data_IF_294399756091
#
_entry.id   IF_294399756091
#
_cell.length_a   1.000
_cell.length_b   1.000
_cell.length_c   1.000
_cell.angle_alpha   90.00
_cell.angle_beta   90.00
_cell.angle_gamma   90.00
#
_symmetry.space_group_name_H-M   'P 1'
#
loop_
_entity.id
_entity.type
_entity.pdbx_description
1 polymer ?
#
# COMPACT_ATOMS: atom_id res chain seq x y z
N UNK A 1 -20.55 5.09 -13.77
CA UNK A 1 -20.29 4.64 -14.69
C UNK A 1 -21.07 4.91 -15.97
N UNK A 2 -22.61 4.65 -15.81
CA UNK A 2 -23.49 4.94 -17.33
C UNK A 2 -23.07 6.44 -18.31
N UNK A 3 -23.08 7.45 -16.70
CA UNK A 3 -22.90 8.83 -17.36
C UNK A 3 -21.43 8.73 -17.39
N UNK A 4 -20.37 8.13 -17.21
CA UNK A 4 -19.41 8.71 -17.84
C UNK A 4 -19.00 8.44 -19.36
N UNK A 5 -19.79 7.02 -19.84
CA UNK A 5 -20.17 6.38 -20.89
C UNK A 5 -20.65 7.23 -21.79
N UNK A 6 -22.02 7.77 -21.28
CA UNK A 6 -23.17 8.66 -21.85
C UNK A 6 -22.20 10.32 -21.96
N UNK A 7 -21.41 10.39 -21.39
CA UNK A 7 -20.95 12.03 -22.02
C UNK A 7 -19.44 11.38 -22.54
N UNK A 8 -19.15 10.49 -23.16
CA UNK A 8 -18.48 10.03 -23.72
C UNK A 8 -16.98 10.42 -23.43
N UNK A 9 -16.76 10.37 -21.99
CA UNK A 9 -15.75 10.59 -21.12
C UNK A 9 -15.04 9.06 -20.79
N UNK A 10 -13.48 9.09 -20.67
CA UNK A 10 -12.62 8.48 -20.46
C UNK A 10 -13.26 7.19 -19.39
N UNK A 11 -13.64 5.92 -19.46
CA UNK A 11 -14.17 5.19 -18.19
C UNK A 11 -12.89 4.37 -17.70
N UNK A 12 -11.91 5.27 -17.62
CA UNK A 12 -10.45 4.86 -16.50
C UNK A 12 -10.35 4.94 -15.41
N UNK A 13 -10.72 6.41 -15.10
CA UNK A 13 -10.58 7.18 -14.07
C UNK A 13 -11.90 6.46 -13.06
N UNK A 14 -13.15 6.89 -13.79
CA UNK A 14 -14.10 5.92 -13.14
C UNK A 14 -13.69 4.65 -12.28
N UNK A 15 -13.09 3.87 -12.99
CA UNK A 15 -13.02 2.52 -12.98
C UNK A 15 -11.79 2.59 -11.50
N UNK A 16 -10.99 3.67 -11.69
CA UNK A 16 -9.66 3.40 -10.68
C UNK A 16 -10.57 4.28 -9.29
N UNK A 17 -11.38 5.18 -9.42
CA UNK A 17 -12.32 5.56 -8.41
C UNK A 17 -12.48 4.35 -7.70
N UNK A 18 -13.39 3.39 -8.18
CA UNK A 18 -14.25 2.14 -7.87
C UNK A 18 -13.18 1.81 -7.31
N UNK A 19 -11.97 1.18 -7.88
CA UNK A 19 -10.87 0.33 -7.23
C UNK A 19 -10.62 0.81 -6.03
N UNK A 20 -10.35 1.65 -5.50
CA UNK A 20 -10.27 2.46 -4.28
C UNK A 20 -11.27 2.28 -3.50
N UNK A 21 -12.23 2.64 -3.75
CA UNK A 21 -13.45 2.55 -3.05
C UNK A 21 -13.98 1.01 -2.52
N UNK A 22 -13.44 0.21 -3.67
CA UNK A 22 -13.60 -1.30 -3.05
C UNK A 22 -12.65 -1.77 -2.21
N UNK A 23 -10.95 -1.25 -2.44
CA UNK A 23 -9.95 -1.71 -1.60
C UNK A 23 -10.56 -0.94 -0.04
N UNK A 24 -10.72 0.01 0.44
CA UNK A 24 -11.18 0.51 1.47
C UNK A 24 -11.67 0.09 2.14
N UNK A 25 -13.07 -0.18 1.46
CA UNK A 25 -14.70 -1.06 2.24
C UNK A 25 -15.58 -1.67 1.86
N UNK A 26 -15.20 -2.04 0.56
CA UNK A 26 -16.42 -2.97 -0.32
C UNK A 26 -15.19 -4.48 -0.71
N UNK A 27 -15.06 -4.74 -1.53
CA UNK A 27 -14.87 -6.30 -2.16
C UNK A 27 -12.97 -6.00 -2.63
N UNK A 28 -12.23 -6.80 -1.79
CA UNK A 28 -10.83 -6.73 -2.82
C UNK A 28 -10.96 -7.28 -4.40
N UNK A 29 -11.80 -8.34 -4.22
CA UNK A 29 -11.91 -9.16 -5.60
C UNK A 29 -12.65 -7.88 -6.67
N UNK A 30 -13.74 -7.35 -6.08
CA UNK A 30 -14.36 -6.11 -7.20
C UNK A 30 -13.15 -5.07 -7.44
N UNK A 31 -12.00 -4.90 -6.65
CA UNK A 31 -11.25 -4.12 -6.53
C UNK A 31 -10.25 -4.36 -7.97
N UNK A 32 -9.88 -5.50 -7.67
CA UNK A 32 -8.77 -6.36 -8.52
C UNK A 32 -9.60 -6.36 -9.79
N UNK A 33 -10.50 -6.41 -10.21
CA UNK A 33 -11.40 -6.26 -11.16
C UNK A 33 -11.71 -5.02 -12.19
N UNK A 34 -11.72 -4.10 -11.05
CA UNK A 34 -11.91 -2.68 -11.69
C UNK A 34 -10.69 -2.28 -11.61
N UNK A 35 -9.68 -2.26 -10.92
CA UNK A 35 -8.28 -1.72 -11.46
C UNK A 35 -7.61 -2.43 -12.62
N UNK A 36 -7.60 -3.61 -13.39
CA UNK A 36 -7.60 -4.16 -14.05
C UNK A 36 -7.96 -3.62 -15.56
N UNK A 37 -9.77 -3.31 -15.44
CA UNK A 37 -10.40 -2.72 -16.28
C UNK A 37 -10.17 -1.19 -16.22
N UNK A 38 -9.41 -0.48 -15.13
CA UNK A 38 -8.93 0.90 -15.48
C UNK A 38 -7.34 1.38 -16.18
N UNK A 39 -6.97 -0.32 -15.90
CA UNK A 39 -5.56 -0.13 -16.34
C UNK A 39 -6.19 -0.36 -18.26
N UNK A 40 -6.48 -1.37 -18.60
CA UNK A 40 -7.05 -1.69 -19.79
C UNK A 40 -7.58 -0.06 -20.13
N UNK A 41 -8.41 0.91 -20.27
CA UNK A 41 -8.80 1.68 -20.59
C UNK A 41 -8.00 2.82 -20.71
N UNK A 42 -6.95 3.52 -19.76
CA UNK A 42 -6.07 3.56 -19.52
C UNK A 42 -4.57 3.44 -20.51
N UNK A 43 -4.87 2.43 -21.23
CA UNK A 43 -3.89 2.08 -22.21
C UNK A 43 -4.03 2.58 -23.65
N UNK A 44 -5.49 1.85 -23.41
CA UNK A 44 -6.57 2.17 -25.00
C UNK A 44 -6.52 3.46 -25.63
N UNK A 45 -6.73 4.15 -24.38
CA UNK A 45 -6.66 5.90 -24.68
C UNK A 45 -5.34 6.83 -24.69
N UNK A 46 -4.41 5.74 -24.27
CA UNK A 46 -3.00 6.48 -23.95
C UNK A 46 -2.77 7.49 -22.72
N UNK A 47 -3.67 7.35 -21.70
CA UNK A 47 -3.81 8.28 -20.53
C UNK A 47 -3.25 7.63 -19.31
N UNK A 48 -1.54 7.86 -19.47
CA UNK A 48 -0.74 7.92 -18.66
C UNK A 48 -0.31 8.34 -17.55
N UNK A 49 -1.27 8.84 -17.08
CA UNK A 49 -1.63 9.88 -15.96
C UNK A 49 -2.37 8.48 -14.87
N UNK A 50 -3.45 8.31 -15.68
CA UNK A 50 -4.46 7.15 -14.78
C UNK A 50 -3.91 6.26 -15.04
N UNK A 51 -3.12 5.29 -15.93
CA UNK A 51 -2.59 4.50 -16.05
C UNK A 51 -1.52 4.01 -15.01
N UNK A 52 -0.60 5.00 -15.18
CA UNK A 52 0.11 5.05 -13.23
C UNK A 52 -0.71 4.79 -12.23
N UNK A 53 -1.69 5.65 -11.67
CA UNK A 53 -3.02 5.64 -10.60
C UNK A 53 -3.42 4.02 -10.91
N UNK A 54 -3.63 3.45 -12.01
CA UNK A 54 -4.69 2.69 -12.42
C UNK A 54 -3.70 1.06 -11.73
N UNK A 55 -2.46 0.90 -12.05
CA UNK A 55 -1.29 0.34 -12.11
C UNK A 55 -0.93 -0.06 -10.20
N UNK A 56 -1.01 1.18 -9.48
CA UNK A 56 -0.68 1.16 -8.53
C UNK A 56 -1.93 0.60 -7.24
N UNK A 57 -2.99 1.12 -8.22
CA UNK A 57 -4.61 0.34 -7.46
C UNK A 57 -4.48 -1.39 -7.19
N UNK A 58 -4.18 -1.72 -8.72
CA UNK A 58 -4.13 -3.21 -9.14
C UNK A 58 -2.83 -3.59 -8.09
N UNK A 59 -1.62 -3.11 -8.23
CA UNK A 59 -0.55 -3.59 -7.50
C UNK A 59 -0.99 -3.52 -5.93
N UNK A 60 -1.46 -2.58 -5.27
CA UNK A 60 -1.77 -2.74 -4.00
C UNK A 60 -2.96 -4.05 -3.68
N UNK A 61 -3.72 -4.33 -4.56
CA UNK A 61 -4.95 -4.53 -4.25
C UNK A 61 -4.27 -6.26 -4.65
N UNK A 62 -3.31 -6.17 -5.54
CA UNK A 62 -2.93 -8.04 -5.56
C UNK A 62 -1.93 -7.96 -4.34
N UNK A 63 -0.95 -6.98 -3.84
CA UNK A 63 -0.38 -7.41 -2.77
C UNK A 63 -1.20 -7.92 -1.29
N UNK A 64 -2.58 -7.24 -1.04
CA UNK A 64 -3.18 -7.28 0.25
C UNK A 64 -3.92 -8.99 -0.12
N UNK A 65 -4.56 -9.43 -1.57
CA UNK A 65 -4.37 -10.45 -1.32
C UNK A 65 -3.43 -11.44 -1.24
N UNK A 66 -2.26 -11.02 -1.13
CA UNK A 66 -1.31 -12.02 -1.58
C UNK A 66 -0.78 -12.18 -2.52
N UNK A 67 -0.68 -11.97 -3.68
CA UNK A 67 -0.34 -12.10 -5.29
C UNK A 67 0.98 -11.54 -5.24
N UNK A 68 1.56 -11.81 -4.46
CA UNK A 68 3.21 -11.06 -4.35
C UNK A 68 3.57 -11.23 -5.74
N UNK A 69 3.63 -11.99 -6.47
CA UNK A 69 4.36 -12.02 -7.74
C UNK A 69 3.96 -11.05 -8.82
N UNK A 70 2.47 -10.86 -9.13
CA UNK A 70 1.68 -10.33 -9.57
C UNK A 70 1.65 -8.88 -9.60
N UNK A 71 1.94 -8.37 -7.89
CA UNK A 71 2.14 -7.08 -7.35
C UNK A 71 3.60 -6.82 -7.68
N UNK A 72 4.56 -7.16 -7.56
CA UNK A 72 5.66 -7.17 -7.76
C UNK A 72 5.89 -6.41 -9.26
N UNK A 73 5.28 -7.48 -10.48
CA UNK A 73 5.39 -7.29 -11.71
C UNK A 73 4.62 -5.71 -11.71
N UNK A 74 3.88 -5.46 -11.26
CA UNK A 74 2.57 -4.43 -11.63
C UNK A 74 3.18 -3.08 -11.01
N UNK A 75 3.53 -2.95 -10.03
CA UNK A 75 4.32 -2.17 -9.52
C UNK A 75 5.57 -1.98 -9.92
N UNK A 76 6.48 -2.48 -10.52
CA UNK A 76 7.64 -2.39 -10.86
C UNK A 76 7.07 -1.04 -12.18
N UNK A 77 5.80 -2.07 -12.92
CA UNK A 77 5.87 -0.67 -13.92
C UNK A 77 5.31 0.33 -13.44
N UNK A 78 4.52 0.82 -12.47
CA UNK A 78 4.57 1.92 -11.91
C UNK A 78 5.75 2.41 -11.98
N UNK A 79 6.59 2.23 -10.87
CA UNK A 79 8.14 2.55 -10.91
C UNK A 79 8.94 3.33 -12.53
N UNK A 80 8.77 2.79 -13.19
CA UNK A 80 9.34 2.48 -14.68
C UNK A 80 8.10 4.12 -15.11
N UNK A 81 7.11 4.11 -14.98
CA UNK A 81 6.12 5.26 -15.35
C UNK A 81 6.26 6.71 -14.81
N UNK A 82 6.85 6.15 -13.30
CA UNK A 82 7.13 7.57 -12.59
C UNK A 82 8.27 8.01 -13.20
N UNK A 83 9.50 7.36 -13.27
CA UNK A 83 10.73 7.83 -13.99
C UNK A 83 10.70 8.49 -15.40
N UNK A 84 9.64 7.63 -16.07
CA UNK A 84 9.83 8.33 -17.38
C UNK A 84 9.44 9.90 -17.48
N UNK A 85 8.39 10.08 -16.77
CA UNK A 85 7.63 11.11 -16.03
C UNK A 85 8.41 12.13 -15.84
N UNK A 86 9.32 11.73 -14.96
CA UNK A 86 10.47 12.47 -13.96
C UNK A 86 9.47 13.11 -12.90
N UNK A 87 8.74 12.42 -12.34
CA UNK A 87 8.11 13.20 -10.93
C UNK A 87 9.01 13.36 -9.89
N UNK A 88 9.05 13.93 -9.45
CA UNK A 88 9.99 14.13 -8.10
C UNK A 88 9.24 14.04 -7.04
N UNK A 89 7.69 14.19 -7.02
CA UNK A 89 7.46 14.15 -5.38
C UNK A 89 6.47 12.66 -5.28
N UNK A 90 7.10 12.09 -3.91
CA UNK A 90 6.90 10.58 -4.07
C UNK A 90 5.25 10.61 -3.16
N UNK A 91 4.59 11.62 -2.86
CA UNK A 91 3.25 11.74 -2.40
C UNK A 91 2.31 12.00 -3.65
N UNK A 92 2.55 11.75 -4.73
CA UNK A 92 1.81 12.14 -5.93
C UNK A 92 0.93 10.40 -5.98
N UNK A 93 1.86 9.54 -5.95
CA UNK A 93 1.39 8.05 -5.68
C UNK A 93 2.31 7.40 -4.85
N UNK A 94 2.01 7.08 -3.75
CA UNK A 94 2.54 6.31 -2.35
C UNK A 94 2.95 4.68 -3.10
N UNK A 95 3.57 4.24 -4.38
CA UNK A 95 3.54 3.14 -4.40
C UNK A 95 4.34 2.23 -4.18
N UNK A 96 5.82 3.07 -3.15
CA UNK A 96 7.11 2.91 -2.86
C UNK A 96 7.09 2.11 -1.87
N UNK A 97 5.81 2.25 -0.74
CA UNK A 97 5.98 1.14 0.37
C UNK A 97 5.41 -0.49 -0.37
N UNK A 98 4.56 -0.21 -1.35
CA UNK A 98 3.63 -1.78 -1.84
C UNK A 98 4.86 -2.21 -2.46
N UNK A 99 5.88 -1.41 -3.30
CA UNK A 99 6.68 -2.12 -3.58
C UNK A 99 7.85 -2.61 -2.91
N UNK A 100 8.51 -1.91 -2.08
CA UNK A 100 8.99 -2.59 -0.82
C UNK A 100 9.10 -3.09 -0.34
N UNK A 101 7.65 -3.85 0.37
CA UNK A 101 7.11 -4.94 0.70
C UNK A 101 6.91 -6.01 0.19
N UNK A 102 6.69 -5.37 -1.45
CA UNK A 102 6.47 -6.95 -2.28
C UNK A 102 8.14 -7.53 -2.58
N UNK A 103 8.55 -6.40 -2.63
CA UNK A 103 10.27 -7.09 -2.91
C UNK A 103 10.52 -7.84 -1.47
N UNK A 104 9.98 -7.33 -0.65
CA UNK A 104 10.15 -8.21 1.39
C UNK A 104 10.04 -9.59 1.08
N UNK A 105 8.99 -9.41 0.52
CA UNK A 105 7.83 -10.88 0.17
C UNK A 105 8.69 -11.79 -0.82
N UNK A 106 9.15 -11.28 -1.75
CA UNK A 106 10.08 -11.86 -2.33
C UNK A 106 11.44 -12.43 -2.85
N UNK A 107 11.76 -12.04 -1.11
CA UNK A 107 13.36 -12.55 -0.52
C UNK A 107 14.35 -11.34 -1.25
N UNK A 108 13.96 -10.07 -1.39
CA UNK A 108 14.59 -9.26 -2.58
C UNK A 108 14.68 -8.04 -1.46
N UNK A 109 15.87 -8.41 -0.10
CA UNK A 109 15.94 -7.23 0.48
C UNK A 109 16.95 -5.75 0.26
N UNK A 110 17.88 -6.33 -0.41
CA UNK A 110 18.20 -5.25 -0.99
C UNK A 110 17.61 -4.39 -1.70
N UNK A 111 17.10 -5.08 -2.76
CA UNK A 111 16.06 -4.09 -3.79
C UNK A 111 15.51 -3.01 -2.93
N UNK A 112 14.63 -4.11 -1.60
CA UNK A 112 14.04 -3.13 -1.15
C UNK A 112 14.51 -1.88 -0.13
N UNK A 113 15.26 -2.15 0.36
CA UNK A 113 16.31 -1.22 0.95
C UNK A 113 16.77 0.02 0.03
N UNK A 114 17.78 -0.36 -0.60
CA UNK A 114 17.57 0.36 -1.57
C UNK A 114 16.14 1.53 -2.30
N UNK A 115 15.62 0.91 -2.73
CA UNK A 115 14.36 1.42 -3.24
C UNK A 115 13.51 3.03 -1.77
N UNK A 116 13.68 2.44 -0.48
CA UNK A 116 13.55 2.96 0.63
C UNK A 116 14.48 4.30 0.76
N UNK A 117 15.79 3.85 0.39
CA UNK A 117 17.30 5.05 0.69
C UNK A 117 16.99 6.13 -0.43
N UNK A 118 16.37 5.66 -1.47
CA UNK A 118 15.77 6.63 -2.97
C UNK A 118 15.30 7.96 -1.71
N UNK A 119 14.01 7.31 -1.68
CA UNK A 119 12.62 7.92 -1.32
C UNK A 119 12.40 8.93 -0.48
N UNK A 120 13.39 8.49 1.09
CA UNK A 120 13.23 9.00 2.06
C UNK A 120 14.05 10.06 2.09
N UNK A 121 15.27 10.37 1.26
CA UNK A 121 15.66 12.25 1.14
C UNK A 121 14.64 13.01 0.71
N UNK A 122 14.56 12.57 -0.17
CA UNK A 122 13.01 13.33 -1.18
C UNK A 122 12.24 13.51 -0.31
N UNK A 123 10.98 12.76 0.71
CA UNK A 123 10.35 12.80 0.99
C UNK A 123 10.37 13.80 2.05
N UNK A 124 11.35 13.37 3.25
CA UNK A 124 12.05 14.49 4.01
C UNK A 124 12.65 15.75 3.73
N UNK A 125 13.05 16.48 2.51
CA UNK A 125 13.43 17.02 1.92
C UNK A 125 11.78 18.06 1.69
N UNK A 126 10.73 17.42 1.08
CA UNK A 126 9.40 18.10 0.83
C UNK A 126 8.21 17.92 2.03
N UNK A 127 8.81 17.38 2.99
CA UNK A 127 7.95 17.27 4.58
C UNK A 127 6.98 16.39 3.93
N UNK A 128 7.22 15.38 3.22
CA UNK A 128 5.98 14.22 3.21
C UNK A 128 5.62 13.34 4.23
N UNK A 129 5.69 13.60 5.43
CA UNK A 129 5.42 12.52 6.68
C UNK A 129 5.12 10.99 6.15
N UNK A 130 3.84 11.68 6.09
CA UNK A 130 2.97 10.12 5.62
C UNK A 130 3.42 9.17 4.55
N UNK A 131 4.24 9.75 3.55
CA UNK A 131 4.92 8.84 2.87
C UNK A 131 6.96 7.70 4.03
N UNK A 132 7.15 8.87 4.42
CA UNK A 132 8.19 8.14 5.23
C UNK A 132 7.22 6.87 6.70
N UNK A 133 6.07 7.63 7.08
CA UNK A 133 5.41 6.50 7.71
C UNK A 133 5.53 5.25 7.16
N UNK A 134 5.27 5.32 5.68
CA UNK A 134 5.01 4.57 4.75
C UNK A 134 6.29 3.27 4.72
N UNK A 135 7.56 4.06 4.82
CA UNK A 135 8.90 3.81 4.36
C UNK A 135 9.34 3.00 5.75
N UNK A 136 9.03 3.64 7.00
CA UNK A 136 8.90 2.65 8.65
C UNK A 136 8.26 1.64 8.35
N UNK A 137 6.70 2.05 8.08
CA UNK A 137 6.26 0.16 7.72
C UNK A 137 7.22 -1.13 7.17
N UNK A 138 7.77 -0.89 6.17
CA UNK A 138 8.22 -1.54 5.17
C UNK A 138 10.05 -1.74 5.72
N UNK A 139 10.49 -0.66 6.64
CA UNK A 139 11.57 -0.65 7.01
C UNK A 139 11.26 -2.06 8.38
N UNK A 140 10.34 -1.87 9.12
CA UNK A 140 9.95 -2.88 10.50
C UNK A 140 9.60 -3.92 9.77
N UNK A 141 9.24 -3.97 8.95
CA UNK A 141 9.11 -5.77 8.41
C UNK A 141 10.31 -6.06 7.66
N UNK A 142 11.26 -5.25 7.21
CA UNK A 142 12.97 -5.71 7.18
C UNK A 142 13.58 -6.28 8.39
N UNK A 143 13.37 -5.16 9.18
CA UNK A 143 14.07 -5.53 10.64
C UNK A 143 13.45 -7.22 11.32
N UNK A 144 12.36 -7.25 11.51
CA UNK A 144 11.79 -8.54 11.55
C UNK A 144 11.87 -9.34 10.36
N UNK A 145 12.48 -9.47 9.44
CA UNK A 145 13.28 -11.00 8.62
C UNK A 145 14.58 -10.82 8.48
N UNK A 146 15.22 -9.81 9.37
CA UNK A 146 16.68 -9.84 10.04
C UNK A 146 16.95 -10.59 11.60
N UNK A 147 15.86 -10.61 12.02
CA UNK A 147 15.32 -11.18 13.49
C UNK A 147 15.58 -9.99 14.47
N UNK A 148 16.02 -8.85 14.13
CA UNK A 148 15.54 -7.54 14.65
C UNK A 148 14.51 -7.16 15.42
N UNK A 149 13.60 -8.17 16.14
CA UNK A 149 12.66 -8.16 16.13
C UNK A 149 11.61 -6.97 16.72
N UNK A 150 12.07 -7.06 18.18
CA UNK A 150 12.44 -5.96 18.97
C UNK A 150 12.39 -4.17 18.67
N UNK A 151 13.34 -4.07 17.72
CA UNK A 151 13.23 -2.27 16.89
C UNK A 151 12.40 -2.47 15.96
N UNK A 152 12.07 -3.53 15.24
CA UNK A 152 10.83 -3.88 14.68
C UNK A 152 9.32 -3.47 15.25
N UNK A 153 8.93 -3.79 16.38
CA UNK A 153 7.91 -4.00 17.45
C UNK A 153 8.08 -1.96 17.33
N UNK A 154 8.90 -2.02 18.04
CA UNK A 154 9.40 -0.47 18.20
C UNK A 154 8.99 0.49 17.46
N UNK A 155 9.36 0.04 16.07
CA UNK A 155 9.26 0.93 14.81
C UNK A 155 7.67 0.77 14.41
N UNK A 156 7.22 -0.03 14.69
CA UNK A 156 5.63 -0.71 14.28
C UNK A 156 4.52 0.48 15.16
N UNK A 157 5.29 0.18 16.55
CA UNK A 157 4.38 0.93 17.22
C UNK A 157 4.00 2.64 16.95
N UNK A 158 5.53 2.94 16.71
CA UNK A 158 5.31 4.67 16.54
C UNK A 158 4.53 4.83 15.41
N UNK A 159 4.87 4.00 13.99
CA UNK A 159 4.39 4.26 13.15
C UNK A 159 3.03 3.62 12.90
N UNK A 160 2.11 3.11 13.80
CA UNK A 160 0.74 2.97 14.00
C UNK A 160 0.25 4.21 14.68
N UNK A 161 0.74 4.53 15.68
CA UNK A 161 0.44 6.13 16.42
C UNK A 161 0.52 7.27 15.26
N UNK A 162 1.70 7.33 14.88
CA UNK A 162 1.79 8.32 14.14
C UNK A 162 0.61 8.53 12.74
N UNK A 163 0.50 7.28 12.02
CA UNK A 163 -0.99 7.14 10.90
C UNK A 163 -1.99 7.29 11.46
N UNK A 164 -2.34 7.03 12.68
CA UNK A 164 -3.57 7.75 13.90
C UNK A 164 -3.94 9.00 13.86
N UNK A 165 -2.35 9.81 14.17
CA UNK A 165 -1.97 11.26 14.18
C UNK A 165 -2.77 11.72 12.90
N UNK A 166 -2.46 11.31 12.04
CA UNK A 166 -2.37 11.78 10.71
C UNK A 166 -3.99 11.13 10.23
N UNK A 167 -4.42 11.22 10.70
CA UNK A 167 -5.83 10.85 10.36
C UNK A 167 -5.97 9.78 8.88
N UNK A 168 -5.44 8.63 8.93
CA UNK A 168 -4.83 7.09 8.14
C UNK A 168 -5.58 6.07 8.67
N UNK A 169 -6.74 5.87 8.55
CA UNK A 169 -7.27 4.51 9.57
C UNK A 169 -6.92 3.20 8.79
N UNK A 170 -6.85 3.10 7.65
CA UNK A 170 -6.08 1.88 7.07
C UNK A 170 -4.64 1.66 7.04
N UNK A 171 -4.08 2.67 7.07
CA UNK A 171 -2.68 2.34 6.99
C UNK A 171 -2.26 2.45 8.98
N UNK A 172 -2.94 2.85 9.43
CA UNK A 172 -2.87 2.68 10.95
C UNK A 172 -3.52 0.97 11.08
N UNK A 173 -4.26 0.18 10.62
CA UNK A 173 -4.42 -0.82 11.01
C UNK A 173 -3.62 -1.66 10.05
N UNK A 174 -3.27 -1.56 8.85
CA UNK A 174 -1.73 -2.11 8.24
C UNK A 174 -0.70 -2.46 8.89
N UNK A 175 -0.55 -1.28 9.65
CA UNK A 175 1.04 -1.49 10.65
C UNK A 175 0.75 -2.17 11.93
N UNK A 176 -0.55 -2.32 12.26
CA UNK A 176 -0.91 -3.03 13.77
C UNK A 176 -1.06 -4.30 13.60
N UNK A 177 -1.74 -4.61 11.69
CA UNK A 177 -1.11 -6.16 11.37
C UNK A 177 0.11 -6.58 11.28
N UNK A 178 0.84 -5.74 11.05
CA UNK A 178 2.24 -6.27 10.57
C UNK A 178 2.94 -6.48 12.51
N UNK A 179 2.69 -5.19 12.82
CA UNK A 179 3.24 -5.32 14.22
C UNK A 179 2.61 -6.44 15.21
N UNK A 180 1.24 -7.57 15.13
CA UNK A 180 1.18 -8.59 15.12
C UNK A 180 1.68 -9.77 14.94
N UNK A 181 2.21 -9.88 12.86
CA UNK A 181 2.97 -10.37 12.89
C UNK A 181 4.11 -10.98 13.56
N UNK A 182 4.75 -9.51 13.41
CA UNK A 182 6.49 -9.65 14.44
C UNK A 182 6.23 -10.17 15.68
N UNK A 183 4.97 -9.95 16.52
CA UNK A 183 4.77 -10.36 18.05
C UNK A 183 4.97 -11.90 18.17
N UNK A 184 4.10 -12.45 16.87
CA UNK A 184 3.73 -14.11 16.78
C UNK A 184 4.88 -14.63 16.91
N UNK A 185 5.94 -13.92 15.66
CA UNK A 185 7.46 -14.27 15.27
C UNK A 185 7.66 -14.58 16.81
N UNK A 186 7.89 -13.44 17.77
CA UNK A 186 8.26 -13.39 19.25
C UNK A 186 7.50 -14.12 20.29
N UNK A 187 6.94 -15.06 19.90
CA UNK A 187 5.68 -15.86 20.75
C UNK A 187 5.36 -14.99 21.66
N UNK A 188 5.03 -13.69 21.67
CA UNK A 188 4.16 -13.04 22.70
C UNK A 188 2.58 -12.57 21.67
N UNK A 189 1.78 -13.98 22.70
CA UNK A 189 0.35 -14.19 22.12
C UNK A 189 -0.51 -12.90 22.58
N UNK A 190 -0.31 -12.11 23.85
CA UNK A 190 -0.92 -11.64 24.37
C UNK A 190 -0.94 -9.85 23.53
N UNK A 191 0.50 -9.74 22.87
CA UNK A 191 0.74 -8.38 22.33
C UNK A 191 0.51 -8.29 21.14
N UNK A 192 0.12 -9.67 20.28
CA UNK A 192 -0.36 -9.93 18.91
C UNK A 192 -1.46 -9.84 19.24
N UNK A 193 -2.34 -10.87 20.19
CA UNK A 193 -3.41 -10.56 20.34
C UNK A 193 -4.36 -9.19 20.11
N UNK A 194 -3.85 -8.62 20.89
CA UNK A 194 -3.58 -6.56 21.42
C UNK A 194 -3.86 -5.82 20.31
N UNK A 195 -2.57 -6.06 19.31
CA UNK A 195 -2.64 -5.35 18.22
C UNK A 195 -3.56 -5.90 17.18
N UNK A 196 -3.94 -6.95 17.05
CA UNK A 196 -4.92 -7.41 16.27
C UNK A 196 -6.54 -6.93 16.47
N UNK A 197 -6.80 -6.53 17.76
CA UNK A 197 -7.90 -6.01 18.50
C UNK A 197 -8.00 -4.68 18.30
N UNK A 198 -6.78 -3.82 18.56
CA UNK A 198 -7.12 -2.76 17.76
C UNK A 198 -6.93 -2.58 16.50
N UNK A 199 -6.39 -3.10 15.56
CA UNK A 199 -6.47 -3.17 14.02
C UNK A 199 -8.38 -3.41 13.89
N UNK A 200 -8.52 -4.44 13.96
CA UNK A 200 -10.23 -4.48 13.95
C UNK A 200 -11.10 -3.44 14.28
N UNK A 201 -10.92 -2.85 15.63
CA UNK A 201 -11.32 -1.55 15.90
C UNK A 201 -11.08 -0.55 15.45
N UNK A 202 -10.18 -0.28 14.72
CA UNK A 202 -9.99 1.00 13.98
C UNK A 202 -10.73 0.51 12.27
N UNK A 203 -10.32 -1.01 11.61
CA UNK A 203 -11.11 -1.05 10.54
C UNK A 203 -12.77 -0.96 10.57
N UNK A 204 -13.47 -1.49 11.79
CA UNK A 204 -15.02 -1.28 12.19
C UNK A 204 -15.06 -0.02 11.97
N UNK A 205 -14.36 1.10 12.78
CA UNK A 205 -15.04 2.37 13.02
C UNK A 205 -15.00 3.41 11.50
N UNK A 206 -13.73 2.92 10.56
CA UNK A 206 -13.55 3.35 9.43
C UNK A 206 -14.80 2.67 8.12
N UNK A 207 -15.34 2.00 8.49
CA UNK A 207 -16.37 1.02 7.80
C UNK A 207 -15.44 0.12 6.50
N UNK A 208 -14.49 -0.33 7.09
CA UNK A 208 -13.36 -1.16 6.59
C UNK A 208 -13.84 -2.45 6.35
N UNK A 209 -14.50 -2.86 6.41
CA UNK A 209 -14.95 -4.71 5.94
C UNK A 209 -14.07 -5.51 5.71
N UNK A 210 -13.80 -5.13 4.40
CA UNK A 210 -13.00 -6.10 3.55
C UNK A 210 -11.73 -6.65 4.67
N UNK A 211 -11.19 -5.39 5.09
CA UNK A 211 -10.31 -5.61 6.02
C UNK A 211 -10.11 -6.51 7.45
N UNK A 212 -11.37 -6.50 8.11
CA UNK A 212 -11.80 -7.95 9.12
C UNK A 212 -11.16 -9.31 8.76
N UNK A 213 -11.59 -9.44 7.78
CA UNK A 213 -10.90 -11.21 6.95
C UNK A 213 -9.42 -11.19 6.61
N UNK A 214 -8.36 -10.43 6.47
CA UNK A 214 -6.96 -10.32 6.91
C UNK A 214 -6.84 -11.00 7.97
#
# INVERSE_FOLDING_TARGET
LALTLEAGLSPGPAWYTLALAETAGGSFARAASYARRSVQASEEEGDRVFLSRSRYALGRVQLINGDVAAALETLRRVQADERAQSTVDPSMLRWHEELAEALLAHDAADEALALLDEVRPVAARLGRSTVLLGCDRAHALWLAAEGRTDEAVLLLTRTAEAFGRAGLPLERGRALIALARVERRRRRRSAAQSALQTAASVFERAGAAPWLAL
#
